data_IF_445438208893
#
_entry.id   IF_445438208893
#
_cell.length_a   1.000
_cell.length_b   1.000
_cell.length_c   1.000
_cell.angle_alpha   90.00
_cell.angle_beta   90.00
_cell.angle_gamma   90.00
#
_symmetry.space_group_name_H-M   'P 1'
#
loop_
_entity.id
_entity.type
_entity.pdbx_description
1 polymer ?
#
# COMPACT_ATOMS: atom_id res chain seq x y z
N UNK A 1 18.59 81.74 3.42
CA UNK A 1 18.18 80.66 4.23
C UNK A 1 17.25 80.06 3.73
N UNK A 2 15.90 80.95 3.00
CA UNK A 2 14.71 80.27 2.78
C UNK A 2 14.45 79.49 1.49
N UNK A 3 15.59 78.97 0.61
CA UNK A 3 15.61 78.62 -0.05
C UNK A 3 15.16 77.06 0.04
N UNK A 4 16.44 76.29 0.82
CA UNK A 4 16.58 75.11 1.33
C UNK A 4 15.21 74.76 2.50
N UNK A 5 14.68 75.20 2.76
CA UNK A 5 13.53 75.57 3.63
C UNK A 5 12.19 74.73 2.77
N UNK A 6 12.02 75.79 1.70
CA UNK A 6 11.26 75.70 -0.03
C UNK A 6 11.30 73.91 -0.30
N UNK A 7 12.41 73.81 -0.53
CA UNK A 7 12.82 72.40 -1.13
C UNK A 7 12.29 71.40 -0.11
N UNK A 8 12.43 71.26 1.21
CA UNK A 8 12.24 70.37 2.50
C UNK A 8 10.91 70.26 2.23
N UNK A 9 10.38 71.20 1.97
CA UNK A 9 8.55 71.18 2.27
C UNK A 9 8.29 70.88 0.94
N UNK A 10 8.79 70.86 -0.24
CA UNK A 10 8.34 70.41 -1.47
C UNK A 10 8.65 68.91 -1.52
N UNK A 11 9.87 68.39 -0.92
CA UNK A 11 10.19 66.67 -0.46
C UNK A 11 9.70 65.87 0.10
N UNK A 12 8.76 66.64 1.38
CA UNK A 12 7.81 66.51 2.11
C UNK A 12 6.42 65.97 1.86
N UNK A 13 6.26 66.84 1.05
CA UNK A 13 4.89 66.73 -0.40
C UNK A 13 4.65 66.05 -0.61
N UNK A 14 6.02 65.38 -1.63
CA UNK A 14 5.85 64.36 -2.42
C UNK A 14 6.44 63.38 -1.83
N UNK A 15 6.88 62.73 -0.54
CA UNK A 15 6.99 61.34 0.32
C UNK A 15 5.27 61.01 0.69
N UNK A 16 4.69 62.47 1.29
CA UNK A 16 3.31 62.17 1.19
C UNK A 16 2.12 61.00 0.59
N UNK A 17 2.46 61.82 -0.60
CA UNK A 17 1.77 60.89 -2.29
C UNK A 17 1.91 60.01 -2.49
N UNK A 18 3.39 59.71 -2.38
CA UNK A 18 3.39 58.27 -2.01
C UNK A 18 3.21 57.12 -1.15
N UNK A 19 2.75 57.68 -0.14
CA UNK A 19 2.38 56.34 1.25
C UNK A 19 1.27 56.32 0.89
N UNK A 20 0.17 57.22 0.51
CA UNK A 20 -1.16 57.04 -0.09
C UNK A 20 -1.34 56.53 -0.51
N UNK A 21 -0.62 56.08 -2.26
CA UNK A 21 -0.81 55.34 -3.10
C UNK A 21 -0.42 53.61 -2.74
N UNK A 22 0.10 52.97 -1.72
CA UNK A 22 0.49 52.31 -1.79
C UNK A 22 -0.94 51.40 -0.56
N UNK A 23 -1.96 52.04 -0.24
CA UNK A 23 -2.96 51.62 0.65
C UNK A 23 -4.29 51.12 -0.01
N UNK A 24 -4.06 51.04 -1.21
CA UNK A 24 -5.16 50.82 -1.96
C UNK A 24 -5.11 49.95 -2.87
N UNK A 25 -4.37 48.30 -2.20
CA UNK A 25 -4.45 47.24 -3.12
C UNK A 25 -3.81 45.87 -1.99
N UNK A 26 -4.82 46.09 -0.74
CA UNK A 26 -4.65 44.59 -0.02
C UNK A 26 -5.91 44.27 0.17
N UNK A 27 -6.16 42.99 -0.39
CA UNK A 27 -7.63 42.47 -0.10
C UNK A 27 -7.75 41.98 1.80
N UNK A 28 -8.45 42.52 1.99
CA UNK A 28 -8.94 42.13 3.62
C UNK A 28 -9.66 40.85 3.59
N UNK A 29 -9.73 39.81 4.11
CA UNK A 29 -10.76 39.13 4.54
C UNK A 29 -11.65 39.08 5.46
N UNK A 30 -12.88 39.13 4.46
CA UNK A 30 -14.05 39.20 4.93
C UNK A 30 -15.14 38.40 5.93
N UNK A 31 -14.77 39.26 7.34
CA UNK A 31 -15.26 38.26 8.53
C UNK A 31 -17.37 39.13 8.58
N UNK A 32 -18.04 38.10 7.87
CA UNK A 32 -19.03 38.69 7.76
C UNK A 32 -19.91 38.37 9.52
N UNK A 33 -19.76 39.77 10.05
CA UNK A 33 -20.72 39.53 11.10
C UNK A 33 -22.52 40.16 10.76
N UNK A 34 -23.65 39.90 10.45
CA UNK A 34 -24.65 40.28 9.75
C UNK A 34 -25.16 40.99 11.03
N UNK A 35 -25.73 42.28 10.34
CA UNK A 35 -26.43 42.63 11.31
C UNK A 35 -27.96 42.12 11.76
N UNK A 36 -28.40 42.57 12.53
CA UNK A 36 -29.89 42.06 13.73
C UNK A 36 -31.07 43.35 12.21
N UNK A 37 -31.87 42.60 11.68
CA UNK A 37 -33.21 43.32 11.47
C UNK A 37 -34.49 42.90 12.25
N UNK A 38 -35.05 43.56 12.81
CA UNK A 38 -36.46 43.30 12.82
C UNK A 38 -37.22 42.41 12.18
N UNK A 39 -38.65 42.15 12.61
CA UNK A 39 -39.09 40.72 12.75
C UNK A 39 -40.24 41.66 11.49
N UNK A 40 -40.35 41.03 10.12
CA UNK A 40 -41.69 41.10 9.43
C UNK A 40 -41.86 39.26 9.12
N UNK A 41 -43.08 38.68 9.82
CA UNK A 41 -43.90 37.72 9.40
C UNK A 41 -44.09 36.99 8.08
N UNK A 42 -43.48 35.84 7.17
CA UNK A 42 -44.23 35.40 6.15
C UNK A 42 -44.13 33.87 6.70
N UNK A 43 -45.12 33.27 6.92
CA UNK A 43 -45.10 31.78 6.51
C UNK A 43 -45.42 31.39 5.37
N UNK A 44 -43.85 31.09 4.89
CA UNK A 44 -44.01 29.69 3.44
C UNK A 44 -43.22 28.50 4.19
N UNK A 45 -43.71 26.88 3.52
CA UNK A 45 -44.04 25.84 4.07
C UNK A 45 -42.63 25.41 4.21
N UNK A 46 -42.66 24.93 5.02
CA UNK A 46 -40.80 24.43 5.59
C UNK A 46 -40.87 23.16 4.74
N UNK A 47 -39.69 23.31 3.78
CA UNK A 47 -38.77 21.99 2.90
C UNK A 47 -37.96 21.56 4.13
N UNK A 48 -38.17 20.61 4.70
CA UNK A 48 -37.92 19.44 5.72
C UNK A 48 -36.30 19.75 5.22
N UNK A 49 -35.33 20.08 6.48
CA UNK A 49 -33.88 20.24 5.97
C UNK A 49 -32.99 18.74 5.59
N UNK A 50 -32.43 19.24 5.14
CA UNK A 50 -31.40 18.01 4.55
C UNK A 50 -30.63 18.51 5.60
N UNK A 51 -30.75 17.10 6.77
CA UNK A 51 -29.64 16.81 7.62
C UNK A 51 -28.36 16.13 6.86
N UNK A 52 -27.36 17.07 6.90
CA UNK A 52 -26.10 16.71 6.18
C UNK A 52 -25.33 15.89 7.14
N UNK A 53 -26.14 15.30 7.78
CA UNK A 53 -24.85 14.69 8.78
C UNK A 53 -23.68 15.16 8.23
N UNK A 54 -22.93 15.69 8.91
CA UNK A 54 -21.36 15.74 8.97
C UNK A 54 -20.93 14.09 9.11
N UNK A 55 -21.35 13.62 8.50
CA UNK A 55 -20.39 11.89 8.20
C UNK A 55 -18.78 12.11 8.68
N UNK A 56 -18.86 12.09 10.21
CA UNK A 56 -17.14 12.11 10.97
C UNK A 56 -16.77 10.76 10.25
N UNK A 57 -16.08 10.69 8.94
CA UNK A 57 -15.71 9.36 8.57
C UNK A 57 -15.12 8.87 9.37
N UNK A 58 -15.15 7.61 9.97
CA UNK A 58 -14.47 6.93 10.58
C UNK A 58 -13.00 6.40 10.82
N UNK A 59 -11.80 6.84 11.62
CA UNK A 59 -10.93 6.92 11.27
C UNK A 59 -10.07 5.43 10.77
N UNK A 60 -10.91 4.61 10.83
CA UNK A 60 -10.26 3.56 9.88
C UNK A 60 -10.82 3.90 8.35
N UNK A 61 -11.73 4.59 7.70
CA UNK A 61 -11.42 5.17 6.20
C UNK A 61 -10.18 6.16 6.21
N UNK A 62 -9.50 7.03 6.97
CA UNK A 62 -9.02 7.95 6.82
C UNK A 62 -7.59 6.91 7.03
N UNK A 63 -7.30 5.78 7.71
CA UNK A 63 -5.86 5.38 7.92
C UNK A 63 -6.38 3.84 7.99
N UNK A 64 -7.00 3.41 6.43
CA UNK A 64 -6.96 2.01 6.43
C UNK A 64 -5.54 1.19 6.64
N UNK A 65 -5.19 -0.01 6.86
CA UNK A 65 -4.30 -0.68 7.33
C UNK A 65 -3.85 -1.10 5.91
N UNK A 66 -4.69 -1.36 4.77
CA UNK A 66 -4.33 -1.99 3.52
C UNK A 66 -4.93 -0.59 2.90
N UNK A 67 -4.07 -0.45 1.90
CA UNK A 67 -4.55 1.20 1.15
C UNK A 67 -5.34 0.28 0.02
N UNK A 68 -6.09 0.86 -0.65
CA UNK A 68 -7.14 0.50 -1.82
C UNK A 68 -6.04 0.77 -3.10
N UNK A 69 -5.89 -0.13 -3.94
CA UNK A 69 -4.72 0.38 -5.30
C UNK A 69 -5.50 1.73 -6.01
N UNK A 70 -4.38 2.17 -6.98
CA UNK A 70 -4.71 3.33 -7.14
C UNK A 70 -5.23 2.75 -8.92
N UNK A 71 -6.16 3.25 -9.86
CA UNK A 71 -6.68 3.27 -10.63
C UNK A 71 -5.52 3.89 -12.02
N UNK A 72 -4.82 4.67 -11.83
CA UNK A 72 -3.41 5.42 -12.35
C UNK A 72 -2.18 5.32 -11.49
N UNK A 73 -1.24 4.55 -12.39
CA UNK A 73 0.20 4.17 -10.97
C UNK A 73 0.68 5.68 -11.40
N UNK A 74 1.29 6.05 -10.34
CA UNK A 74 2.25 7.67 -10.19
C UNK A 74 3.65 6.85 -9.76
N UNK A 75 3.36 5.97 -9.07
CA UNK A 75 5.29 5.16 -8.60
C UNK A 75 5.44 4.00 -9.27
N UNK A 76 6.35 3.33 -9.44
CA UNK A 76 6.54 1.81 -10.18
C UNK A 76 5.89 0.86 -9.08
N UNK A 77 5.66 1.19 -7.45
CA UNK A 77 5.20 0.14 -6.65
C UNK A 77 3.46 0.20 -7.14
N UNK A 78 2.82 1.38 -7.78
CA UNK A 78 1.58 1.07 -8.35
C UNK A 78 1.07 0.40 -9.25
N UNK A 79 2.24 0.22 -9.67
CA UNK A 79 2.22 -1.28 -11.13
C UNK A 79 1.53 -2.45 -10.78
N UNK A 80 2.26 -2.82 -9.27
CA UNK A 80 1.94 -3.99 -8.58
C UNK A 80 0.32 -4.16 -8.27
N UNK A 81 -0.30 -5.20 -8.54
CA UNK A 81 -1.71 -5.44 -8.13
C UNK A 81 -1.78 -5.90 -7.20
N UNK A 82 -2.65 -5.90 -5.89
CA UNK A 82 -2.65 -6.84 -4.97
C UNK A 82 -3.80 -8.04 -5.03
N UNK A 83 -3.28 -9.29 -4.80
CA UNK A 83 -4.71 -10.16 -5.39
C UNK A 83 -5.92 -9.55 -4.13
N UNK A 84 -5.75 -8.58 -3.32
CA UNK A 84 -6.84 -8.45 -2.61
C UNK A 84 -7.50 -7.22 -2.90
N UNK A 85 -6.87 -6.45 -4.24
CA UNK A 85 -7.93 -5.61 -4.93
C UNK A 85 -8.50 -6.21 -5.83
N UNK A 86 -9.58 -5.29 -6.25
CA UNK A 86 -10.57 -5.72 -7.52
C UNK A 86 -9.86 -6.33 -8.67
N UNK A 87 -10.17 -6.76 -9.74
CA UNK A 87 -9.47 -7.01 -10.79
C UNK A 87 -9.75 -5.95 -11.72
N UNK A 88 -8.70 -4.79 -12.25
CA UNK A 88 -8.78 -4.10 -13.21
C UNK A 88 -9.66 -4.53 -14.66
N UNK A 89 -10.96 -3.50 -14.80
CA UNK A 89 -11.41 -4.32 -16.43
C UNK A 89 -10.26 -4.07 -17.61
N UNK A 90 -10.73 -5.34 -18.58
CA UNK A 90 -9.92 -5.50 -19.38
C UNK A 90 -9.23 -4.06 -20.82
N UNK A 91 -10.22 -3.12 -20.20
CA UNK A 91 -9.46 -1.89 -21.45
C UNK A 91 -8.78 -0.93 -20.11
N UNK A 92 -8.43 -1.46 -19.23
CA UNK A 92 -7.17 -0.62 -18.56
C UNK A 92 -6.49 -1.22 -18.09
N UNK A 93 -5.89 -2.22 -18.63
CA UNK A 93 -4.33 -3.18 -18.74
C UNK A 93 -3.50 -1.86 -18.67
N UNK A 94 -2.27 -2.10 -18.51
CA UNK A 94 -0.70 -1.45 -18.22
C UNK A 94 -0.73 -1.89 -19.84
N UNK A 95 0.02 -1.04 -20.71
CA UNK A 95 0.84 -1.48 -21.58
C UNK A 95 2.42 -0.72 -21.32
N UNK A 96 3.30 -1.36 -22.03
CA UNK A 96 4.56 -1.71 -22.39
C UNK A 96 4.91 -1.33 -23.41
N UNK A 97 5.65 -0.14 -24.00
CA UNK A 97 6.34 0.55 -25.26
C UNK A 97 7.80 1.06 -25.31
N UNK A 98 8.72 -0.03 -25.97
CA UNK A 98 9.95 0.63 -25.35
C UNK A 98 10.19 2.22 -26.92
N UNK A 99 10.72 3.20 -26.36
CA UNK A 99 11.14 4.10 -27.21
C UNK A 99 12.61 4.00 -27.40
N UNK A 100 12.90 3.70 -28.54
CA UNK A 100 14.84 3.80 -29.07
C UNK A 100 15.29 5.11 -29.04
N UNK A 101 14.70 6.49 -29.40
CA UNK A 101 15.39 7.49 -29.22
C UNK A 101 15.50 8.39 -27.45
N UNK A 102 14.64 7.64 -26.83
CA UNK A 102 14.84 7.72 -25.55
C UNK A 102 15.72 6.52 -24.81
N UNK A 103 15.75 5.66 -25.26
CA UNK A 103 15.82 4.55 -24.71
C UNK A 103 15.88 4.06 -23.30
N UNK A 104 14.15 4.30 -23.30
CA UNK A 104 13.49 4.02 -21.84
C UNK A 104 12.26 2.73 -22.35
N UNK A 105 11.42 2.74 -21.70
CA UNK A 105 10.63 1.38 -21.68
C UNK A 105 9.72 2.27 -21.26
N UNK A 106 8.10 2.70 -21.40
CA UNK A 106 7.05 3.38 -20.75
C UNK A 106 6.28 2.56 -20.97
N UNK A 107 6.07 2.63 -19.67
CA UNK A 107 4.81 1.56 -18.72
C UNK A 107 3.43 2.52 -18.28
N UNK A 108 2.48 2.22 -18.96
CA UNK A 108 0.92 3.29 -18.76
C UNK A 108 -0.42 2.51 -18.94
N UNK A 109 -1.23 3.37 -18.42
CA UNK A 109 -2.51 3.14 -19.84
C UNK A 109 -2.70 4.21 -20.40
N UNK A 110 -2.90 2.86 -21.90
CA UNK A 110 -3.09 3.66 -23.13
C UNK A 110 -4.67 3.28 -23.27
N UNK A 111 -5.24 4.40 -23.85
CA UNK A 111 -6.70 4.12 -24.73
C UNK A 111 -6.48 4.50 -26.04
N UNK A 112 -6.47 4.01 -26.71
CA UNK A 112 -6.05 4.44 -28.32
C UNK A 112 -4.83 4.79 -28.79
N UNK A 113 -5.02 6.08 -29.42
CA UNK A 113 -3.74 6.66 -29.37
C UNK A 113 -3.48 7.53 -28.00
N UNK A 114 -3.78 7.81 -26.95
CA UNK A 114 -3.13 8.64 -25.86
C UNK A 114 -3.67 8.04 -24.53
N UNK A 115 -2.06 8.27 -23.74
CA UNK A 115 -2.30 7.92 -22.37
C UNK A 115 -2.89 8.62 -21.43
N UNK A 116 -3.70 7.85 -21.02
CA UNK A 116 -4.79 8.39 -19.72
C UNK A 116 -4.03 9.00 -18.20
N UNK A 117 -3.38 8.62 -17.99
CA UNK A 117 -2.11 9.37 -17.24
C UNK A 117 -0.45 9.35 -17.67
N UNK A 118 0.08 10.17 -16.62
CA UNK A 118 1.32 10.19 -16.86
C UNK A 118 2.11 8.80 -17.25
N UNK A 119 2.98 8.41 -18.20
CA UNK A 119 3.33 7.32 -17.65
C UNK A 119 4.90 7.40 -16.88
N UNK A 120 4.95 5.90 -16.42
CA UNK A 120 6.57 5.66 -15.90
C UNK A 120 7.52 4.74 -16.89
N UNK A 121 8.91 5.54 -16.60
CA UNK A 121 9.62 5.98 -17.63
C UNK A 121 10.63 4.80 -17.24
N UNK A 122 11.01 3.81 -17.63
CA UNK A 122 12.18 2.54 -17.04
C UNK A 122 13.62 2.62 -18.05
N UNK A 123 14.76 2.88 -17.71
CA UNK A 123 15.74 2.19 -18.09
C UNK A 123 15.62 1.01 -18.79
N UNK A 124 16.11 0.73 -19.47
CA UNK A 124 16.01 -0.98 -20.34
C UNK A 124 16.66 -1.88 -18.51
N UNK A 125 17.64 -1.54 -18.14
CA UNK A 125 18.55 -2.14 -16.78
C UNK A 125 16.99 -2.24 -15.67
N UNK A 126 16.92 -1.08 -15.59
CA UNK A 126 15.22 -1.12 -14.36
C UNK A 126 14.24 -1.60 -14.67
N UNK A 127 14.23 -2.06 -16.01
CA UNK A 127 12.84 -2.66 -17.08
C UNK A 127 13.31 -4.04 -16.63
N UNK A 128 14.62 -4.57 -16.94
CA UNK A 128 14.85 -6.14 -16.65
C UNK A 128 14.76 -6.48 -14.99
N UNK A 129 15.12 -5.98 -14.57
CA UNK A 129 15.19 -6.14 -13.15
C UNK A 129 13.78 -6.06 -12.73
N UNK A 130 12.57 -5.14 -12.79
CA UNK A 130 11.26 -5.26 -12.75
C UNK A 130 10.49 -6.32 -12.99
N UNK A 131 10.84 -7.09 -14.49
CA UNK A 131 10.51 -8.23 -15.15
C UNK A 131 10.81 -9.02 -14.32
N UNK A 132 11.76 -9.44 -14.18
CA UNK A 132 12.50 -10.33 -13.35
C UNK A 132 11.87 -10.74 -12.04
N UNK A 133 11.58 -9.58 -11.41
CA UNK A 133 11.37 -9.90 -10.11
C UNK A 133 9.32 -10.30 -10.05
N UNK A 134 8.83 -9.56 -11.12
CA UNK A 134 7.40 -10.44 -11.50
C UNK A 134 7.48 -11.27 -11.67
N UNK A 135 8.61 -12.01 -12.82
CA UNK A 135 8.17 -13.42 -13.07
C UNK A 135 9.12 -14.56 -11.89
N UNK A 136 9.60 -13.92 -10.64
CA UNK A 136 9.88 -15.25 -9.86
C UNK A 136 8.78 -14.74 -9.25
N UNK A 137 7.98 -14.17 -8.63
CA UNK A 137 6.55 -13.88 -7.83
C UNK A 137 5.66 -14.90 -8.48
N UNK A 138 5.46 -14.86 -9.99
CA UNK A 138 4.31 -15.49 -10.74
C UNK A 138 4.73 -16.95 -10.82
N UNK A 139 6.25 -17.30 -10.40
CA UNK A 139 6.78 -18.49 -11.03
C UNK A 139 6.46 -19.15 -9.23
N UNK A 140 6.73 -18.72 -8.12
CA UNK A 140 6.53 -19.02 -6.98
C UNK A 140 4.59 -18.96 -6.61
N UNK A 141 4.04 -18.19 -7.33
CA UNK A 141 2.66 -18.68 -6.96
C UNK A 141 2.01 -19.73 -7.77
N UNK A 142 2.46 -19.93 -9.12
CA UNK A 142 2.18 -20.93 -10.16
C UNK A 142 2.59 -22.04 -9.23
N UNK A 143 3.86 -22.42 -8.85
CA UNK A 143 4.47 -23.38 -7.83
C UNK A 143 3.35 -23.59 -6.56
N UNK A 144 3.40 -22.62 -5.59
CA UNK A 144 2.13 -22.86 -4.68
C UNK A 144 0.65 -23.51 -5.18
N UNK A 145 0.81 -22.58 -6.58
CA UNK A 145 -1.00 -22.96 -6.89
C UNK A 145 -0.83 -24.49 -7.25
N UNK A 146 0.04 -24.88 -7.81
CA UNK A 146 0.03 -26.68 -7.88
C UNK A 146 0.36 -27.13 -6.97
N UNK A 147 1.29 -27.00 -6.02
CA UNK A 147 1.29 -27.89 -4.80
C UNK A 147 -0.18 -27.98 -4.00
N UNK A 148 -0.43 -26.70 -3.94
CA UNK A 148 -2.49 -26.93 -3.22
C UNK A 148 -2.86 -27.57 -3.91
N UNK A 149 -3.50 -28.04 -5.53
CA UNK A 149 -3.94 -28.50 -6.15
C UNK A 149 -3.40 -29.88 -6.15
N UNK A 150 -2.67 -30.19 -5.98
CA UNK A 150 -2.12 -31.51 -5.74
C UNK A 150 -2.76 -31.99 -3.89
N UNK A 151 -2.22 -31.55 -3.26
CA UNK A 151 -2.37 -31.66 -2.04
C UNK A 151 -3.45 -31.79 -1.81
N UNK A 152 -4.71 -31.02 -2.49
CA UNK A 152 -5.60 -31.85 -2.35
C UNK A 152 -6.62 -32.78 -2.23
N UNK A 153 -5.91 -33.08 -2.94
CA UNK A 153 -6.31 -34.70 -3.50
C UNK A 153 -5.04 -35.85 -2.23
N UNK A 154 -4.08 -35.70 -1.96
CA UNK A 154 -3.17 -36.20 -1.12
C UNK A 154 -3.01 -34.86 0.22
N UNK A 155 -4.27 -35.16 1.34
CA UNK A 155 -4.38 -34.69 2.18
C UNK A 155 -3.08 -34.98 3.21
N UNK A 156 -2.21 -34.28 3.51
CA UNK A 156 -1.07 -35.11 4.38
C UNK A 156 -1.73 -34.96 5.79
N UNK A 157 -2.29 -36.16 6.40
CA UNK A 157 -3.05 -35.87 7.86
C UNK A 157 -1.76 -36.76 8.46
N UNK A 158 -1.59 -36.02 9.92
CA UNK A 158 -0.96 -36.54 10.54
C UNK A 158 -0.97 -37.63 11.45
N UNK A 159 -2.29 -38.15 11.38
CA UNK A 159 -3.42 -39.04 12.05
C UNK A 159 -3.17 -40.28 11.32
N UNK A 160 -3.22 -40.31 9.95
CA UNK A 160 -2.79 -41.21 8.71
C UNK A 160 -2.29 -41.20 7.80
N UNK A 161 -0.89 -41.12 7.99
CA UNK A 161 0.26 -40.84 6.80
C UNK A 161 0.43 -42.17 5.78
N UNK A 162 -0.10 -41.60 4.66
CA UNK A 162 0.06 -42.71 3.67
C UNK A 162 1.07 -42.05 2.81
N UNK A 163 2.45 -43.17 2.36
CA UNK A 163 3.65 -42.45 1.63
C UNK A 163 3.53 -43.53 0.30
N UNK A 164 3.35 -43.11 -0.98
CA UNK A 164 3.48 -43.65 -2.21
C UNK A 164 5.49 -43.87 -2.62
N UNK A 165 5.54 -44.90 -2.47
CA UNK A 165 6.97 -44.79 -2.25
C UNK A 165 7.82 -45.19 -4.10
N UNK A 166 7.15 -45.18 -4.96
CA UNK A 166 7.40 -44.99 -6.31
C UNK A 166 8.47 -46.45 -6.28
N UNK A 167 9.94 -46.12 -6.88
CA UNK A 167 10.37 -47.58 -6.87
C UNK A 167 10.40 -48.68 -5.75
N UNK A 168 10.35 -48.48 -4.13
CA UNK A 168 10.20 -49.21 -3.57
C UNK A 168 8.86 -49.31 -3.23
N UNK A 169 7.90 -49.29 -4.22
CA UNK A 169 6.60 -50.33 -4.27
C UNK A 169 6.88 -51.88 -5.09
N UNK A 170 7.88 -52.04 -5.58
CA UNK A 170 8.45 -53.85 -5.22
C UNK A 170 8.81 -54.06 -4.32
N UNK A 171 9.31 -53.33 -3.20
CA UNK A 171 9.24 -53.89 -1.81
C UNK A 171 8.25 -54.34 -1.00
N UNK A 172 7.57 -53.26 -1.38
CA UNK A 172 5.96 -52.81 -0.33
C UNK A 172 4.74 -53.16 -0.85
N UNK A 173 4.37 -53.62 -2.39
CA UNK A 173 3.24 -53.80 -2.50
C UNK A 173 2.56 -52.69 -3.23
N UNK A 174 1.38 -52.80 -3.85
CA UNK A 174 0.88 -51.62 -4.56
C UNK A 174 0.18 -51.31 -3.51
N UNK A 175 0.03 -49.98 -2.81
CA UNK A 175 -0.38 -49.34 -2.03
C UNK A 175 0.34 -48.43 -0.81
N UNK A 176 1.60 -48.70 -0.98
CA UNK A 176 2.30 -48.23 0.03
C UNK A 176 2.52 -48.29 1.53
N UNK A 177 2.66 -47.68 2.61
CA UNK A 177 2.78 -47.42 4.14
C UNK A 177 1.95 -46.78 4.44
N UNK A 178 0.71 -47.20 5.21
CA UNK A 178 0.00 -46.68 5.96
C UNK A 178 0.30 -46.31 7.33
N UNK A 179 0.51 -45.41 8.00
CA UNK A 179 1.07 -45.15 9.52
C UNK A 179 0.39 -44.48 9.90
N UNK A 180 -0.48 -44.94 11.24
CA UNK A 180 -1.50 -44.33 11.89
C UNK A 180 -0.67 -44.13 13.19
N UNK A 181 -1.20 -42.53 13.09
CA UNK A 181 -0.59 -41.79 14.83
C UNK A 181 -2.01 -41.83 15.62
N UNK A 182 -1.52 -42.10 17.18
CA UNK A 182 -2.83 -41.77 17.82
C UNK A 182 -2.16 -40.91 19.64
N UNK A 183 -2.84 -40.23 19.24
CA UNK A 183 -1.98 -39.11 20.85
C UNK A 183 -1.78 -37.81 19.85
N UNK A 184 -1.15 -36.79 21.38
CA UNK A 184 -1.18 -35.12 21.19
C UNK A 184 0.12 -35.19 20.58
N UNK A 185 0.04 -33.83 19.60
CA UNK A 185 1.28 -33.19 19.00
C UNK A 185 1.11 -31.92 19.52
N UNK A 186 1.46 -31.28 20.55
CA UNK A 186 1.56 -30.00 20.69
C UNK A 186 3.16 -29.05 20.03
N UNK A 187 3.21 -28.25 18.96
CA UNK A 187 4.27 -27.40 18.10
C UNK A 187 4.05 -26.19 18.55
N UNK A 188 4.53 -25.56 19.38
CA UNK A 188 4.77 -24.33 19.86
C UNK A 188 6.10 -23.27 18.81
N UNK A 189 5.74 -22.56 17.95
CA UNK A 189 6.44 -21.64 17.29
C UNK A 189 6.68 -20.19 17.49
N UNK A 190 7.32 -20.03 17.66
CA UNK A 190 8.12 -18.27 18.42
C UNK A 190 9.19 -17.66 18.06
N UNK A 191 8.86 -16.40 17.59
CA UNK A 191 10.22 -15.55 17.58
C UNK A 191 10.40 -14.57 18.58
N UNK A 192 11.54 -14.68 19.40
CA UNK A 192 12.30 -14.07 20.56
C UNK A 192 13.37 -12.24 19.76
N UNK A 193 12.67 -11.54 20.21
CA UNK A 193 13.86 -10.75 19.38
C UNK A 193 13.70 -9.66 20.34
N UNK A 194 15.44 -9.82 20.70
CA UNK A 194 16.07 -9.17 22.23
C UNK A 194 16.68 -7.82 21.16
N UNK A 195 16.40 -6.61 21.60
CA UNK A 195 17.06 -5.07 21.76
C UNK A 195 17.75 -4.61 23.11
N UNK A 196 19.34 -4.87 22.76
CA UNK A 196 19.97 -4.36 24.05
C UNK A 196 20.90 -3.11 23.64
N UNK A 197 20.80 -1.88 24.44
CA UNK A 197 21.45 -0.78 23.98
C UNK A 197 22.57 -0.58 24.61
N UNK A 198 23.09 -1.89 25.01
CA UNK A 198 24.45 -1.39 26.37
C UNK A 198 25.82 -0.97 24.86
N UNK A 199 26.07 0.09 24.97
CA UNK A 199 27.24 0.64 24.06
C UNK A 199 28.69 0.21 24.41
N UNK A 200 28.41 -0.96 25.71
CA UNK A 200 29.67 -1.71 25.78
C UNK A 200 29.37 -3.42 25.39
N UNK A 201 28.55 -3.27 24.76
CA UNK A 201 28.84 -4.96 24.27
C UNK A 201 28.34 -4.19 22.67
N UNK A 202 29.46 -5.64 21.60
CA UNK A 202 29.26 -5.22 20.06
C UNK A 202 28.26 -4.82 19.52
N UNK A 203 28.11 -4.52 18.78
CA UNK A 203 26.98 -3.80 17.51
C UNK A 203 26.34 -5.79 17.01
N UNK A 204 27.05 -6.82 16.88
CA UNK A 204 26.83 -7.66 16.30
C UNK A 204 25.52 -8.41 17.31
N UNK A 205 25.71 -8.34 18.93
CA UNK A 205 25.59 -9.20 19.39
C UNK A 205 24.68 -8.25 20.46
N UNK A 206 23.89 -6.77 19.97
CA UNK A 206 22.72 -5.79 20.58
C UNK A 206 21.57 -6.01 19.78
N UNK A 207 21.79 -6.92 19.25
CA UNK A 207 19.92 -7.10 18.35
C UNK A 207 20.05 -8.94 17.86
N UNK A 208 19.86 -9.64 18.43
CA UNK A 208 19.61 -10.84 18.58
C UNK A 208 18.22 -11.39 18.07
N UNK A 209 17.72 -12.35 16.90
CA UNK A 209 16.58 -12.84 16.81
C UNK A 209 16.74 -14.62 16.70
N UNK A 210 16.06 -14.50 17.59
CA UNK A 210 16.21 -16.46 18.09
C UNK A 210 14.79 -16.83 17.78
N UNK A 211 14.98 -18.17 16.81
CA UNK A 211 13.03 -18.73 16.81
C UNK A 211 13.18 -19.54 18.15
N UNK A 212 12.25 -19.75 18.50
CA UNK A 212 11.89 -20.80 19.78
C UNK A 212 11.11 -21.79 19.71
N UNK A 213 11.33 -23.17 19.38
CA UNK A 213 10.88 -24.23 18.91
C UNK A 213 10.62 -25.12 20.39
N UNK A 214 9.22 -24.95 20.08
CA UNK A 214 9.27 -25.91 21.79
C UNK A 214 8.15 -26.81 21.28
N UNK A 215 8.20 -27.98 21.67
CA UNK A 215 7.67 -29.78 20.90
C UNK A 215 7.82 -30.28 21.79
N UNK A 216 5.96 -30.32 22.25
CA UNK A 216 5.48 -31.45 22.62
C UNK A 216 4.79 -32.96 22.30
N UNK A 217 5.72 -34.01 22.28
CA UNK A 217 5.27 -34.90 21.27
C UNK A 217 4.54 -36.42 22.50
N UNK A 218 3.33 -36.52 22.64
CA UNK A 218 2.88 -38.03 23.16
C UNK A 218 2.12 -38.77 22.26
N UNK A 219 3.09 -39.95 21.47
CA UNK A 219 2.57 -40.09 20.52
C UNK A 219 2.53 -41.59 20.67
N UNK A 220 1.66 -42.97 19.89
CA UNK A 220 1.70 -44.19 19.94
C UNK A 220 1.41 -44.06 18.11
N UNK A 221 2.08 -44.94 17.73
CA UNK A 221 2.40 -45.28 15.98
C UNK A 221 2.30 -47.15 16.03
N UNK A 222 1.02 -47.40 14.97
CA UNK A 222 0.92 -48.36 14.66
C UNK A 222 0.75 -48.36 13.06
N UNK A 223 1.96 -49.27 12.28
CA UNK A 223 1.62 -49.56 11.09
C UNK A 223 0.83 -50.60 10.18
N UNK A 224 0.74 -50.19 8.87
CA UNK A 224 0.74 -51.41 8.12
C UNK A 224 0.95 -51.41 6.79
N UNK A 225 2.07 -52.61 6.23
CA UNK A 225 2.27 -52.61 4.94
C UNK A 225 1.37 -53.73 3.98
#
# INVERSE_FOLDING_TARGET
MRQRQRFLYFLMAWLMVATFSYALSLPFPQYDKKPSTAQQDKKQPKAQPLEVEEDTIPDSLLHPRWKVQRTQPITLGDLYQSPLDLRRPDNLQYQVIYNDTLDRYIIGNRMGSTWLSAPIMLTPKEYLAWTEAQQRNDYFRRQNDQIFQTKGKDKFDFSDMHFDLGPAEKIFGPGGIRVKTQGTAELKLGVNKKSIDNPSLPIRNRKTTMMNFDEKINLNVNGKV
#
